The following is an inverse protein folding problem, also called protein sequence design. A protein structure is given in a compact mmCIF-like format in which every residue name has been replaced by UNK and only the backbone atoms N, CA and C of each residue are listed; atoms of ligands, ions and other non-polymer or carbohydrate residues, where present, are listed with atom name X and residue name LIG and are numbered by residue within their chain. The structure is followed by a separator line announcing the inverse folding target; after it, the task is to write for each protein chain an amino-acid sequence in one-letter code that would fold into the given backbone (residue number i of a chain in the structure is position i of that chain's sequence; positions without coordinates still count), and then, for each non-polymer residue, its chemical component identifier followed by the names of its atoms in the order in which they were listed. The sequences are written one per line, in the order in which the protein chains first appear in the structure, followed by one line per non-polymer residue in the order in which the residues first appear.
data_IF_485144039930
#
_entry.id   IF_485144039930
#
_cell.length_a   1.000
_cell.length_b   1.000
_cell.length_c   1.000
_cell.angle_alpha   90.00
_cell.angle_beta   90.00
_cell.angle_gamma   90.00
#
_symmetry.space_group_name_H-M   'P 1'
#
loop_
_entity.id
_entity.type
_entity.pdbx_description
1 polymer ?
#
# COMPACT_ATOMS: atom_id res chain seq x y z
N UNK A 1 7.92 11.44 -13.79
CA UNK A 1 7.05 11.35 -12.44
C UNK A 1 7.49 11.47 -10.89
N UNK A 2 7.06 12.33 -10.22
CA UNK A 2 7.56 12.73 -8.94
C UNK A 2 7.26 11.53 -7.76
N UNK A 3 7.86 11.13 -7.16
CA UNK A 3 7.51 10.67 -5.60
C UNK A 3 6.53 11.28 -4.93
N UNK A 4 5.52 10.85 -4.84
CA UNK A 4 4.32 11.94 -3.83
C UNK A 4 4.44 11.15 -2.20
N UNK A 5 4.58 12.40 -1.72
CA UNK A 5 4.82 12.18 -0.55
C UNK A 5 3.53 12.57 0.07
N UNK A 6 2.75 11.73 0.82
CA UNK A 6 1.91 12.09 1.75
C UNK A 6 2.26 12.05 3.36
N UNK A 7 2.09 13.65 4.01
CA UNK A 7 2.42 13.40 5.45
C UNK A 7 1.81 13.58 6.22
N UNK A 8 1.81 13.32 7.49
CA UNK A 8 0.17 12.71 8.57
C UNK A 8 -0.45 11.81 8.46
N UNK A 9 -0.88 11.30 9.51
CA UNK A 9 -1.71 10.19 9.64
C UNK A 9 -3.35 10.44 9.01
N UNK A 10 -3.74 11.54 9.32
CA UNK A 10 -4.93 12.11 8.49
C UNK A 10 -4.89 12.21 7.22
N UNK A 11 -4.03 12.98 6.22
CA UNK A 11 -4.06 13.20 5.16
C UNK A 11 -3.66 11.64 4.03
N UNK A 12 -2.73 10.27 5.15
CA UNK A 12 -2.99 9.41 4.56
C UNK A 12 -4.24 8.76 4.51
N UNK A 13 -4.95 8.49 5.79
CA UNK A 13 -6.11 7.51 5.83
C UNK A 13 -6.95 8.28 4.74
N UNK A 14 -6.96 9.62 4.30
CA UNK A 14 -7.66 10.06 3.94
C UNK A 14 -7.64 9.67 1.60
N UNK A 15 -6.19 9.96 1.51
CA UNK A 15 -5.38 9.27 0.33
C UNK A 15 -5.35 8.02 -0.16
N UNK A 16 -5.32 6.89 1.09
CA UNK A 16 -5.65 5.37 0.92
C UNK A 16 -7.37 5.07 1.23
N UNK A 17 -7.94 5.52 1.83
CA UNK A 17 -9.28 5.63 1.66
C UNK A 17 -10.24 5.86 0.38
N UNK A 18 -9.51 6.70 -0.34
CA UNK A 18 -10.07 7.18 -1.49
C UNK A 18 -9.59 6.30 -2.41
N UNK A 19 -8.59 5.71 -2.60
CA UNK A 19 -7.90 4.22 -3.26
C UNK A 19 -8.48 3.12 -3.03
N UNK A 20 -8.35 2.67 -2.13
CA UNK A 20 -9.49 0.75 -1.67
C UNK A 20 -10.35 1.15 -1.72
N UNK A 21 -10.92 1.59 -1.00
CA UNK A 21 -12.70 1.62 -0.30
C UNK A 21 -13.61 1.20 -1.41
N UNK A 22 -13.39 1.68 -2.28
CA UNK A 22 -14.39 0.77 -4.24
C UNK A 22 -14.17 -0.01 -4.34
N UNK A 23 -13.07 -0.71 -3.79
CA UNK A 23 -12.47 -2.05 -4.53
C UNK A 23 -13.59 -3.05 -3.62
N UNK A 24 -13.97 -4.09 -4.60
CA UNK A 24 -14.89 -5.17 -3.63
C UNK A 24 -13.62 -5.99 -2.64
N UNK A 25 -12.60 -6.01 -3.17
CA UNK A 25 -11.34 -7.10 -2.29
C UNK A 25 -10.13 -6.52 -2.76
N UNK A 26 -9.36 -6.48 -2.07
CA UNK A 26 -7.74 -6.35 -1.99
C UNK A 26 -7.45 -7.42 -1.20
N UNK A 27 -6.03 -7.94 -1.55
CA UNK A 27 -4.86 -8.68 -0.70
C UNK A 27 -3.78 -8.59 -1.09
N UNK A 28 -3.05 -7.94 0.14
CA UNK A 28 -1.39 -7.35 0.19
C UNK A 28 -0.54 -8.92 0.58
N UNK A 29 -0.10 -9.38 0.01
CA UNK A 29 0.93 -10.87 0.91
C UNK A 29 2.35 -10.10 0.17
N UNK A 30 2.51 -10.00 2.30
CA UNK A 30 4.15 -9.64 2.18
C UNK A 30 4.78 -10.59 2.66
N UNK A 31 6.27 -10.77 2.14
CA UNK A 31 7.30 -11.68 1.98
C UNK A 31 8.74 -11.41 2.48
N UNK A 32 9.46 -12.67 2.58
CA UNK A 32 11.23 -12.39 2.83
C UNK A 32 11.31 -10.82 3.17
N UNK A 33 11.04 -11.33 4.32
CA UNK A 33 11.23 -9.56 5.70
C UNK A 33 12.83 -9.84 5.84
N UNK A 34 12.97 -8.46 5.74
CA UNK A 34 14.69 -8.23 6.73
C UNK A 34 14.27 -7.24 7.21
N UNK A 35 14.99 -7.05 8.54
CA UNK A 35 15.02 -6.13 9.54
C UNK A 35 16.10 -5.84 9.92
N UNK A 36 17.03 -4.67 9.52
CA UNK A 36 17.96 -3.80 10.61
C UNK A 36 17.70 -3.40 11.60
N UNK A 37 17.75 -3.84 12.69
CA UNK A 37 17.15 -2.94 13.91
C UNK A 37 18.57 -2.30 14.85
N UNK A 38 18.63 -0.54 15.05
CA UNK A 38 19.41 -0.24 15.79
C UNK A 38 18.79 0.46 17.10
N UNK A 39 19.03 -0.19 17.92
CA UNK A 39 18.21 0.29 19.42
C UNK A 39 16.51 0.75 19.23
N UNK A 40 16.14 1.88 19.06
CA UNK A 40 14.86 1.82 19.18
C UNK A 40 14.34 2.22 17.92
N UNK A 41 15.51 2.22 16.95
CA UNK A 41 15.07 2.51 15.26
C UNK A 41 14.91 1.45 14.74
N UNK A 42 14.34 0.71 13.52
CA UNK A 42 14.32 -0.39 12.79
C UNK A 42 14.29 -0.01 11.07
N UNK A 43 14.78 0.06 10.45
CA UNK A 43 14.37 -0.65 8.84
C UNK A 43 13.84 -1.33 8.23
N UNK A 44 12.84 -1.62 7.72
CA UNK A 44 12.08 -3.14 6.96
C UNK A 44 11.73 -3.05 5.73
N UNK A 45 12.63 -4.21 5.02
CA UNK A 45 12.11 -4.55 3.52
C UNK A 45 11.41 -5.70 3.23
N UNK A 46 10.61 -5.53 2.62
CA UNK A 46 9.44 -6.70 2.50
C UNK A 46 9.01 -6.79 0.91
N UNK A 47 9.51 -8.30 0.33
CA UNK A 47 8.62 -8.39 -0.93
C UNK A 47 7.07 -8.25 -1.09
N UNK A 48 6.05 -7.94 -2.00
CA UNK A 48 4.81 -7.21 -1.92
C UNK A 48 4.32 -7.93 -3.61
N UNK A 49 3.20 -8.63 -2.91
CA UNK A 49 2.33 -9.18 -4.34
C UNK A 49 0.85 -8.66 -3.77
N UNK A 50 0.24 -7.43 -4.37
CA UNK A 50 -0.99 -6.72 -3.75
C UNK A 50 -2.03 -6.69 -5.14
N UNK A 51 -2.89 -7.93 -5.40
CA UNK A 51 -3.99 -7.90 -5.90
C UNK A 51 -5.05 -6.97 -5.49
N UNK A 52 -5.42 -6.43 -6.39
CA UNK A 52 -6.96 -5.83 -6.17
C UNK A 52 -8.15 -5.95 -7.01
N UNK A 53 -8.96 -6.12 -6.74
CA UNK A 53 -9.99 -6.63 -7.43
C UNK A 53 -11.75 -5.98 -7.22
N UNK A 54 -11.95 -5.53 -8.89
CA UNK A 54 -13.42 -4.82 -8.43
C UNK A 54 -14.26 -5.54 -9.84
N UNK A 55 -15.61 -6.53 -9.17
CA UNK A 55 -16.52 -7.20 -9.74
C UNK A 55 -17.56 -6.26 -10.76
N UNK A 56 -17.61 -5.22 -10.94
CA UNK A 56 -18.29 -4.69 -11.42
C UNK A 56 -17.27 -3.23 -12.58
N UNK A 57 -16.27 -4.23 -12.60
CA UNK A 57 -15.30 -3.29 -14.22
C UNK A 57 -15.87 -3.37 -15.05
N UNK A 58 -15.06 -2.64 -16.10
CA UNK A 58 -15.83 -2.07 -17.50
C UNK A 58 -15.16 -3.32 -18.09
N UNK A 59 -14.01 -3.85 -17.86
CA UNK A 59 -13.15 -4.81 -18.37
C UNK A 59 -12.67 -6.14 -17.25
N UNK A 60 -11.10 -6.48 -17.62
CA UNK A 60 -11.02 -6.85 -16.76
C UNK A 60 -10.94 -7.06 -14.85
N UNK A 61 -11.52 -7.83 -14.25
CA UNK A 61 -11.87 -7.26 -12.76
C UNK A 61 -10.59 -7.04 -11.82
N UNK A 62 -9.35 -7.39 -12.63
CA UNK A 62 -8.26 -7.67 -11.31
C UNK A 62 -7.07 -6.71 -11.72
N UNK A 63 -6.15 -5.86 -10.75
CA UNK A 63 -5.29 -5.78 -11.04
C UNK A 63 -4.03 -6.00 -10.09
N UNK A 64 -3.19 -6.58 -10.27
CA UNK A 64 -2.18 -6.86 -9.73
C UNK A 64 -0.52 -5.87 -9.29
N UNK A 65 -0.21 -5.94 -8.53
CA UNK A 65 1.25 -5.39 -8.43
C UNK A 65 2.25 -5.77 -7.74
N UNK A 66 3.76 -6.01 -8.41
CA UNK A 66 4.71 -6.50 -7.37
C UNK A 66 5.52 -5.64 -7.14
N UNK A 67 6.42 -5.52 -6.32
CA UNK A 67 7.20 -4.91 -5.92
C UNK A 67 8.24 -4.79 -4.26
N UNK A 68 8.35 -4.04 -3.59
CA UNK A 68 8.62 -4.36 -2.12
C UNK A 68 8.56 -3.10 -1.46
N UNK A 69 8.34 -3.27 -0.28
CA UNK A 69 8.06 -2.06 0.40
C UNK A 69 9.44 -1.83 1.42
N UNK A 70 9.65 -0.35 1.58
CA UNK A 70 11.10 -0.17 2.43
C UNK A 70 9.94 0.76 3.62
N UNK A 71 10.06 0.38 5.20
CA UNK A 71 9.52 0.87 6.71
C UNK A 71 10.65 1.63 7.06
N UNK A 72 10.59 2.38 7.97
CA UNK A 72 11.19 3.05 8.79
C UNK A 72 10.42 3.08 10.21
N UNK A 73 10.40 2.36 11.31
CA UNK A 73 9.90 1.46 12.36
C UNK A 73 10.42 2.09 13.53
N UNK A 74 9.84 2.55 14.51
CA UNK A 74 10.43 3.47 15.96
C UNK A 74 9.49 2.49 16.90
N UNK A 75 10.79 1.93 17.79
CA UNK A 75 10.23 1.54 19.19
C UNK A 75 9.64 2.46 20.07
N UNK A 76 8.20 2.84 20.77
CA UNK A 76 7.68 3.34 21.27
C UNK A 76 8.03 3.03 23.10
N UNK A 77 8.17 3.96 23.85
CA UNK A 77 8.18 4.33 25.74
C UNK A 77 7.38 2.73 25.51
N UNK A 78 6.39 2.26 25.62
CA UNK A 78 5.46 1.02 25.20
C UNK A 78 6.42 -0.26 25.13
N UNK A 79 7.46 0.26 24.76
CA UNK A 79 8.03 -1.34 24.13
C UNK A 79 7.58 -1.56 22.83
N UNK A 80 6.27 -1.36 22.18
CA UNK A 80 5.90 -1.61 20.75
C UNK A 80 6.54 -0.73 19.58
N UNK A 81 6.30 -1.44 18.59
CA UNK A 81 7.03 -1.28 16.99
C UNK A 81 6.11 -0.90 16.85
N UNK A 82 6.35 0.90 15.86
CA UNK A 82 5.51 1.27 14.73
C UNK A 82 6.42 1.76 13.92
N UNK A 83 5.37 1.37 12.61
CA UNK A 83 5.80 2.38 11.39
C UNK A 83 5.71 3.72 11.48
N UNK A 84 6.33 4.48 10.87
CA UNK A 84 6.71 5.66 11.25
C UNK A 84 6.68 6.15 9.48
N UNK A 85 7.01 5.74 8.46
CA UNK A 85 7.05 5.75 7.04
C UNK A 85 7.31 4.46 6.64
N UNK A 86 6.80 4.66 4.70
CA UNK A 86 6.84 3.47 4.16
C UNK A 86 7.12 3.70 2.79
N UNK A 87 7.50 2.84 2.09
CA UNK A 87 7.76 3.20 0.81
C UNK A 87 7.69 2.19 0.11
N UNK A 88 6.64 2.54 -1.17
CA UNK A 88 6.43 1.49 -2.22
C UNK A 88 7.54 1.17 -3.26
N UNK A 89 8.24 0.20 -3.52
CA UNK A 89 8.75 0.41 -5.12
C UNK A 89 7.85 -0.56 -6.09
N UNK A 90 7.38 0.05 -6.68
CA UNK A 90 6.23 -1.06 -8.14
C UNK A 90 7.39 -1.39 -8.82
N UNK A 91 7.87 -2.50 -9.46
CA UNK A 91 8.73 -2.92 -10.09
C UNK A 91 7.60 -3.98 -11.16
N UNK A 92 6.73 -4.65 -10.86
CA UNK A 92 5.76 -5.05 -12.06
C UNK A 92 4.47 -4.98 -11.98
N UNK A 93 3.81 -4.91 -13.11
CA UNK A 93 2.27 -5.04 -12.72
C UNK A 93 1.38 -5.51 -13.81
N UNK A 94 0.60 -6.19 -13.55
CA UNK A 94 -0.42 -6.92 -14.37
C UNK A 94 -1.72 -6.51 -14.19
N UNK A 95 -2.80 -6.85 -15.36
CA UNK A 95 -4.32 -6.32 -15.47
C UNK A 95 -4.78 -5.11 -15.64
N UNK A 96 -5.88 -4.56 -15.37
CA UNK A 96 -6.47 -3.75 -15.27
C UNK A 96 -6.38 -2.30 -14.61
N UNK A 97 -5.34 -1.80 -14.26
CA UNK A 97 -5.08 -0.30 -13.35
C UNK A 97 -6.24 0.29 -13.65
N UNK A 98 -7.28 0.49 -14.57
CA UNK A 98 -8.14 1.46 -14.74
C UNK A 98 -9.40 1.26 -13.17
N UNK A 99 -9.49 0.05 -12.92
CA UNK A 99 -10.33 -0.38 -12.25
C UNK A 99 -9.93 0.34 -10.65
N UNK A 100 -8.74 0.99 -10.17
CA UNK A 100 -8.53 1.80 -9.83
C UNK A 100 -9.03 3.09 -9.77
N UNK A 101 -9.04 3.75 -10.74
CA UNK A 101 -10.22 4.78 -10.97
C UNK A 101 -11.74 4.54 -11.20
N UNK A 102 -12.59 3.46 -11.07
CA UNK A 102 -13.44 3.03 -11.28
C UNK A 102 -13.90 3.02 -10.20
N UNK A 103 -13.21 2.52 -9.15
CA UNK A 103 -13.03 2.09 -7.54
C UNK A 103 -13.79 3.62 -7.10
N UNK A 104 -12.65 4.78 -7.51
CA UNK A 104 -12.69 6.16 -7.03
C UNK A 104 -13.68 6.84 -6.94
N UNK A 105 -14.50 6.69 -8.59
CA UNK A 105 -15.64 7.02 -8.91
C UNK A 105 -16.92 6.73 -8.28
N UNK A 106 -17.11 5.11 -8.20
CA UNK A 106 -17.74 4.19 -7.01
C UNK A 106 -18.09 5.08 -5.73
N UNK A 107 -17.11 5.50 -4.80
CA UNK A 107 -17.61 6.36 -3.91
C UNK A 107 -17.76 7.91 -4.46
N UNK A 108 -17.99 8.60 -5.38
CA UNK A 108 -18.65 9.18 -5.77
C UNK A 108 -19.86 9.92 -5.90
N UNK A 109 -20.31 8.85 -5.71
CA UNK A 109 -21.94 8.30 -5.98
C UNK A 109 -23.02 8.34 -4.79
#
# INVERSE_FOLDING_TARGET
GGREVVKGKAQWLEAIKGTIQGLDATQHLTANHVHTVDGESATLVAYLQALHRLDTARSDPEYTVGGYYTCDMLRGDDGQWRMCRYALAVTWHRGNRDILRQAQRRLSK
#
